data_IF_363787165108
#
_entry.id   IF_363787165108
#
_cell.length_a   1.000
_cell.length_b   1.000
_cell.length_c   1.000
_cell.angle_alpha   90.00
_cell.angle_beta   90.00
_cell.angle_gamma   90.00
#
_symmetry.space_group_name_H-M   'P 1'
#
loop_
_entity.id
_entity.type
_entity.pdbx_description
1 polymer ?
#
# COMPACT_ATOMS: atom_id res chain seq x y z
N UNK A 1 8.21 -28.63 10.29
CA UNK A 1 6.77 -29.01 9.06
C UNK A 1 5.90 -27.76 8.89
N UNK A 2 6.36 -27.25 7.67
CA UNK A 2 5.60 -25.93 7.19
C UNK A 2 4.48 -26.22 7.14
N UNK A 3 3.69 -25.72 7.71
CA UNK A 3 1.99 -25.18 7.52
C UNK A 3 1.63 -24.42 5.51
N UNK A 4 2.62 -24.98 5.11
CA UNK A 4 2.53 -23.60 3.56
C UNK A 4 2.20 -24.28 2.39
N UNK A 5 1.48 -25.76 2.79
CA UNK A 5 1.31 -27.15 1.57
C UNK A 5 -0.49 -27.07 1.57
N UNK A 6 -1.37 -26.47 1.97
CA UNK A 6 -2.94 -26.21 1.75
C UNK A 6 -3.93 -25.42 1.31
N UNK A 7 -3.40 -24.58 0.42
CA UNK A 7 -4.53 -23.34 -0.18
C UNK A 7 -5.26 -24.58 -1.66
N UNK A 8 -6.27 -24.81 -1.73
CA UNK A 8 -7.16 -25.34 -2.68
C UNK A 8 -6.68 -24.30 -3.96
N UNK A 9 -6.38 -24.63 -4.93
CA UNK A 9 -6.11 -23.96 -6.48
C UNK A 9 -7.91 -23.75 -6.68
N UNK A 10 -8.27 -23.05 -6.43
CA UNK A 10 -10.01 -22.77 -7.39
C UNK A 10 -10.90 -22.08 -6.71
N UNK A 11 -10.56 -21.60 -5.11
CA UNK A 11 -11.11 -20.63 -4.31
C UNK A 11 -11.54 -19.35 -5.43
N UNK A 12 -12.63 -18.44 -5.34
CA UNK A 12 -12.39 -17.14 -6.16
C UNK A 12 -12.11 -16.11 -5.14
N UNK A 13 -10.74 -15.78 -5.30
CA UNK A 13 -10.57 -14.90 -3.83
C UNK A 13 -11.25 -13.77 -4.33
N UNK A 14 -12.19 -12.93 -3.48
CA UNK A 14 -12.87 -11.66 -3.35
C UNK A 14 -12.28 -10.64 -3.96
N UNK A 15 -10.72 -10.69 -3.39
CA UNK A 15 -9.74 -9.11 -3.46
C UNK A 15 -9.16 -9.13 -4.91
N UNK A 16 -9.31 -10.38 -5.57
CA UNK A 16 -8.72 -10.36 -7.32
C UNK A 16 -9.48 -9.16 -8.27
N UNK A 17 -10.76 -9.25 -7.82
CA UNK A 17 -11.70 -8.24 -8.38
C UNK A 17 -11.61 -6.79 -8.07
N UNK A 18 -10.71 -6.71 -6.99
CA UNK A 18 -10.70 -4.97 -6.48
C UNK A 18 -9.37 -4.85 -6.75
N UNK A 19 -8.07 -5.74 -6.73
CA UNK A 19 -6.86 -5.25 -7.48
C UNK A 19 -6.75 -5.57 -8.92
N UNK A 20 -7.74 -6.27 -9.80
CA UNK A 20 -8.21 -6.19 -11.04
C UNK A 20 -9.11 -4.94 -11.74
N UNK A 21 -9.79 -4.47 -10.56
CA UNK A 21 -10.12 -3.36 -11.04
C UNK A 21 -9.37 -1.73 -10.74
N UNK A 22 -8.79 -1.97 -10.26
CA UNK A 22 -7.77 -0.88 -9.88
C UNK A 22 -6.43 -0.67 -10.73
N UNK A 23 -6.52 -1.77 -10.92
CA UNK A 23 -4.94 -2.09 -12.29
C UNK A 23 -5.35 -2.53 -13.46
N UNK A 24 -6.76 -2.32 -13.88
CA UNK A 24 -7.39 -1.84 -14.96
C UNK A 24 -7.67 -0.31 -15.11
N UNK A 25 -8.18 0.54 -13.97
CA UNK A 25 -8.26 1.66 -14.36
C UNK A 25 -6.49 2.31 -14.19
N UNK A 26 -5.76 1.89 -13.81
CA UNK A 26 -4.33 2.81 -13.59
C UNK A 26 -3.46 2.35 -14.96
N UNK A 27 -3.22 1.27 -15.53
CA UNK A 27 -2.21 0.88 -16.50
C UNK A 27 -2.83 -0.03 -17.85
N UNK A 28 -3.51 0.36 -18.79
CA UNK A 28 -3.69 -0.33 -19.93
C UNK A 28 -2.98 -0.64 -20.62
N UNK A 29 -1.70 -0.26 -20.83
CA UNK A 29 -0.23 -1.04 -21.82
C UNK A 29 0.17 -2.07 -21.13
N UNK A 30 -0.36 -2.94 -20.43
CA UNK A 30 0.64 -4.30 -20.62
C UNK A 30 -0.03 -5.04 -21.10
N UNK A 31 0.79 -5.82 -21.42
CA UNK A 31 0.16 -7.02 -22.57
C UNK A 31 -1.07 -8.06 -21.44
N UNK A 32 -1.53 -8.49 -22.38
CA UNK A 32 -2.30 -9.26 -21.05
C UNK A 32 -2.04 -10.73 -20.39
N UNK A 33 -1.08 -11.74 -21.30
CA UNK A 33 -0.34 -12.42 -20.26
C UNK A 33 0.94 -11.96 -19.32
N UNK A 34 1.54 -11.07 -19.43
CA UNK A 34 2.42 -10.47 -18.50
C UNK A 34 1.86 -10.22 -17.11
N UNK A 35 0.29 -9.53 -17.41
CA UNK A 35 -0.55 -8.98 -16.75
C UNK A 35 -0.44 -9.64 -16.00
N UNK A 36 -1.00 -11.15 -15.97
CA UNK A 36 -1.46 -11.75 -15.29
C UNK A 36 -0.95 -13.03 -14.57
N UNK A 37 0.59 -13.04 -15.12
CA UNK A 37 1.65 -13.10 -14.38
C UNK A 37 2.17 -12.29 -13.21
N UNK A 38 2.65 -11.53 -13.29
CA UNK A 38 2.53 -10.05 -12.43
C UNK A 38 1.34 -10.05 -11.39
N UNK A 39 0.40 -10.47 -11.73
CA UNK A 39 -1.04 -10.66 -10.73
C UNK A 39 -0.58 -11.83 -9.99
N UNK A 40 -0.77 -12.41 -10.35
CA UNK A 40 -0.47 -13.97 -9.73
C UNK A 40 0.99 -13.50 -8.26
N UNK A 41 2.08 -13.37 -9.00
CA UNK A 41 3.32 -12.83 -8.38
C UNK A 41 3.06 -11.86 -7.36
N UNK A 42 2.57 -10.70 -7.82
CA UNK A 42 2.29 -9.64 -6.57
C UNK A 42 1.13 -10.74 -5.18
N UNK A 43 0.18 -11.05 -5.83
CA UNK A 43 -0.63 -11.48 -4.94
C UNK A 43 -0.03 -12.59 -4.09
N UNK A 44 0.90 -13.64 -4.31
CA UNK A 44 1.70 -14.74 -3.62
C UNK A 44 2.40 -13.76 -2.65
N UNK A 45 2.85 -12.64 -2.75
CA UNK A 45 3.35 -11.87 -1.90
C UNK A 45 2.71 -11.25 -0.90
N UNK A 46 1.46 -10.30 -1.33
CA UNK A 46 0.84 -9.12 -1.08
C UNK A 46 -0.24 -9.80 0.09
N UNK A 47 -0.68 -11.58 -0.06
CA UNK A 47 -1.69 -12.25 0.33
C UNK A 47 -1.41 -12.08 1.90
N UNK A 48 -0.15 -12.91 2.44
CA UNK A 48 0.03 -13.12 3.68
C UNK A 48 -0.67 -11.79 4.93
N UNK A 49 -0.07 -10.13 4.46
CA UNK A 49 -1.05 -9.19 4.63
C UNK A 49 -2.01 -8.98 4.03
N UNK A 50 -2.71 -8.95 3.21
CA UNK A 50 -3.58 -8.19 2.34
C UNK A 50 -4.87 -8.76 3.19
N UNK A 51 -4.79 -10.48 3.54
CA UNK A 51 -5.74 -11.47 3.84
C UNK A 51 -5.92 -11.67 5.34
N UNK A 52 -5.16 -10.44 6.09
CA UNK A 52 -5.08 -10.64 7.68
C UNK A 52 -6.48 -9.74 7.89
N UNK A 53 -6.95 -10.34 8.95
CA UNK A 53 -8.12 -9.82 10.11
C UNK A 53 -7.72 -8.26 10.65
N UNK A 54 -6.89 -8.14 11.06
CA UNK A 54 -6.18 -6.38 11.55
C UNK A 54 -6.38 -5.59 10.26
N UNK A 55 -5.54 -6.00 9.17
CA UNK A 55 -5.12 -5.64 7.84
C UNK A 55 -6.40 -4.78 6.84
N UNK A 56 -7.42 -5.82 6.91
CA UNK A 56 -8.48 -5.50 6.46
C UNK A 56 -9.50 -4.43 6.86
N UNK A 57 -9.14 -4.27 8.50
CA UNK A 57 -9.90 -3.28 9.35
C UNK A 57 -9.51 -2.00 8.74
N UNK A 58 -8.16 -1.80 7.66
CA UNK A 58 -7.84 -0.44 7.03
C UNK A 58 -9.31 0.12 5.94
N UNK A 59 -9.89 -1.03 5.30
CA UNK A 59 -10.99 -0.73 4.53
C UNK A 59 -12.28 0.23 4.90
N UNK A 60 -11.86 0.46 6.71
CA UNK A 60 -13.02 1.77 7.28
C UNK A 60 -12.34 2.75 7.51
N UNK A 61 -11.25 3.30 7.60
CA UNK A 61 -10.28 3.95 7.60
C UNK A 61 -10.39 5.12 6.09
N UNK A 62 -10.95 6.18 6.28
CA UNK A 62 -10.69 7.33 5.01
C UNK A 62 -9.05 7.35 5.50
N UNK A 63 -8.69 7.71 3.84
CA UNK A 63 -7.68 8.37 3.57
C UNK A 63 -7.81 9.55 2.42
N UNK A 64 -7.60 10.58 2.33
CA UNK A 64 -7.71 11.14 1.23
C UNK A 64 -9.72 11.05 0.81
N UNK A 65 -9.81 10.79 -0.32
CA UNK A 65 -10.94 10.42 -1.27
C UNK A 65 -11.29 8.98 -0.98
N UNK A 66 -10.19 7.96 -0.38
CA UNK A 66 -10.29 6.19 -0.57
C UNK A 66 -10.08 6.01 1.04
N UNK A 67 -10.13 5.10 1.10
CA UNK A 67 -9.60 4.17 2.21
C UNK A 67 -8.11 3.71 2.46
N UNK A 68 -7.54 3.52 3.61
CA UNK A 68 -6.11 3.47 3.45
C UNK A 68 -5.85 1.72 3.02
N UNK A 69 -6.38 0.57 2.92
CA UNK A 69 -6.29 -0.27 1.99
C UNK A 69 -5.96 -0.24 0.88
N UNK A 70 -7.04 0.38 0.04
CA UNK A 70 -7.04 0.88 -1.35
C UNK A 70 -5.74 1.85 -1.37
N UNK A 71 -5.41 2.56 -1.04
CA UNK A 71 -4.14 3.58 -0.95
C UNK A 71 -3.40 2.93 -0.80
N UNK A 72 -2.97 1.60 0.22
CA UNK A 72 -1.70 0.97 0.17
C UNK A 72 -1.83 -0.20 -0.79
N UNK A 73 -2.73 -0.38 -1.20
CA UNK A 73 -2.79 -1.69 -2.19
C UNK A 73 -2.30 -1.21 -3.68
N UNK A 74 -2.63 0.34 -3.62
CA UNK A 74 -2.17 0.92 -4.85
C UNK A 74 -0.54 1.29 -5.26
N UNK A 75 -0.27 1.75 -3.90
CA UNK A 75 1.11 2.21 -3.77
C UNK A 75 2.31 0.53 -3.88
N UNK A 76 1.35 -0.04 -3.20
CA UNK A 76 2.27 -1.74 -3.28
C UNK A 76 2.59 -1.79 -4.78
N UNK A 77 1.39 -1.94 -5.52
CA UNK A 77 1.39 -2.55 -6.90
C UNK A 77 1.78 -1.80 -7.89
N UNK A 78 1.93 -0.58 -8.08
CA UNK A 78 3.04 0.21 -8.68
C UNK A 78 4.80 0.11 -8.04
N UNK A 79 4.59 0.23 -7.26
CA UNK A 79 6.34 0.06 -6.79
C UNK A 79 6.55 -1.50 -6.77
N UNK A 80 5.70 -2.68 -7.05
CA UNK A 80 6.04 -3.88 -7.50
C UNK A 80 6.68 -4.23 -8.61
N UNK A 81 5.71 -3.37 -9.78
CA UNK A 81 6.37 -3.02 -11.34
C UNK A 81 7.34 -2.37 -11.33
N UNK A 82 7.45 -1.33 -10.96
CA UNK A 82 8.80 -0.45 -10.60
C UNK A 82 9.67 -1.49 -10.04
N UNK A 83 9.99 -2.20 -8.89
CA UNK A 83 10.82 -2.68 -8.63
C UNK A 83 11.83 -4.32 -8.94
N UNK A 84 10.73 -4.89 -9.75
CA UNK A 84 10.75 -6.06 -10.89
C UNK A 84 11.56 -5.59 -12.07
N UNK A 85 11.04 -3.91 -12.72
CA UNK A 85 12.08 -3.14 -13.78
C UNK A 85 13.45 -2.82 -13.27
N UNK A 86 13.49 -2.41 -11.96
CA UNK A 86 14.80 -2.04 -11.63
C UNK A 86 15.60 -3.14 -11.06
N UNK A 87 15.59 -4.31 -10.98
CA UNK A 87 15.90 -5.60 -10.23
C UNK A 87 16.05 -5.58 -8.44
N UNK A 88 15.33 -4.77 -8.11
CA UNK A 88 15.24 -4.28 -6.08
C UNK A 88 14.56 -5.57 -5.58
N UNK A 89 14.78 -5.88 -4.04
CA UNK A 89 13.61 -6.84 -3.47
C UNK A 89 12.62 -6.87 -3.17
N UNK A 90 11.82 -7.32 -4.31
CA UNK A 90 10.61 -7.21 -4.21
C UNK A 90 9.86 -7.70 -3.23
N UNK A 91 10.11 -8.77 -2.64
CA UNK A 91 8.84 -8.95 -1.40
C UNK A 91 9.17 -7.81 -0.92
N UNK A 92 10.50 -7.49 -0.16
CA UNK A 92 10.45 -5.99 1.16
C UNK A 92 10.01 -4.96 0.58
N UNK A 93 9.88 -4.64 -0.83
CA UNK A 93 8.99 -3.41 -1.48
C UNK A 93 7.74 -3.64 -1.19
N UNK A 94 6.98 -4.78 -1.31
CA UNK A 94 5.89 -5.19 -1.50
C UNK A 94 4.75 -4.87 -0.21
N UNK A 95 5.78 -5.60 0.74
CA UNK A 95 5.23 -5.78 2.36
C UNK A 95 5.42 -4.18 3.02
N UNK A 96 7.07 -3.91 2.61
CA UNK A 96 6.73 -2.99 3.11
C UNK A 96 6.13 -1.70 2.76
N UNK A 97 5.08 -1.55 1.39
CA UNK A 97 4.49 -0.91 1.13
C UNK A 97 2.57 -0.93 1.21
N UNK A 98 2.49 -2.33 1.88
CA UNK A 98 1.05 -2.61 2.00
C UNK A 98 1.48 -2.07 3.70
N UNK A 99 2.13 -1.80 4.15
CA UNK A 99 2.84 -1.36 6.15
C UNK A 99 2.97 -0.42 6.19
N UNK A 100 3.37 0.85 5.34
CA UNK A 100 3.85 2.22 5.56
C UNK A 100 2.46 3.05 6.38
N UNK A 101 1.46 2.27 6.03
CA UNK A 101 0.44 3.69 6.53
C UNK A 101 -0.49 2.12 7.30
N UNK A 102 -0.02 1.48 7.97
CA UNK A 102 -0.60 0.78 8.94
C UNK A 102 -1.21 1.09 10.20
N UNK A 103 -1.35 2.47 10.21
CA UNK A 103 -3.15 2.80 11.15
C UNK A 103 -4.11 2.96 11.12
N UNK A 104 -4.56 2.92 13.02
CA UNK A 104 -6.24 2.49 12.65
C UNK A 104 -7.05 3.92 13.73
N UNK A 105 -6.82 5.13 13.08
CA UNK A 105 -7.58 6.32 13.70
C UNK A 105 -7.52 7.04 11.97
N UNK A 106 -8.73 8.34 12.27
CA UNK A 106 -8.92 9.22 11.62
C UNK A 106 -8.08 10.38 11.93
N UNK A 107 -6.68 10.63 10.87
CA UNK A 107 -5.79 11.49 11.13
C UNK A 107 -6.38 13.04 11.29
N UNK A 108 -7.59 13.28 10.57
CA UNK A 108 -8.19 14.77 10.90
C UNK A 108 -8.69 14.80 12.33
N UNK A 109 -9.07 13.82 13.26
CA UNK A 109 -9.98 14.01 14.57
C UNK A 109 -8.57 13.57 15.47
N UNK A 110 -7.14 12.63 15.09
CA UNK A 110 -6.39 12.10 15.86
C UNK A 110 -5.45 13.10 17.14
N UNK A 111 -6.27 13.27 17.94
CA UNK A 111 -5.50 13.80 19.46
C UNK A 111 -4.68 12.76 19.93
N UNK A 112 -3.49 12.33 19.94
CA UNK A 112 -2.74 11.56 20.88
C UNK A 112 -2.05 12.45 21.75
N UNK A 113 -2.21 12.37 22.86
CA UNK A 113 -1.46 12.37 24.13
C UNK A 113 -0.23 12.26 23.92
N UNK A 114 0.29 11.18 23.38
CA UNK A 114 1.22 10.51 23.68
C UNK A 114 2.34 10.69 22.58
N UNK A 115 2.25 11.27 21.53
CA UNK A 115 2.80 11.86 20.31
C UNK A 115 2.41 13.46 20.12
N UNK A 116 3.53 14.33 20.87
CA UNK A 116 3.15 15.71 20.40
C UNK A 116 3.56 16.45 19.13
N UNK A 117 3.99 15.19 18.16
CA UNK A 117 3.97 15.70 16.77
C UNK A 117 2.90 15.76 15.91
N UNK A 118 3.01 16.52 15.26
CA UNK A 118 1.44 16.08 13.92
C UNK A 118 1.39 14.99 13.40
N UNK A 119 0.65 14.69 12.90
CA UNK A 119 0.21 13.10 11.96
C UNK A 119 1.31 12.50 11.18
N UNK A 120 2.02 13.43 10.37
CA UNK A 120 2.37 13.36 9.67
C UNK A 120 3.73 12.51 9.90
N UNK A 121 4.37 13.25 10.91
CA UNK A 121 5.41 12.80 11.86
C UNK A 121 5.98 11.63 12.82
N UNK A 122 4.11 11.69 13.37
CA UNK A 122 3.96 10.32 14.27
C UNK A 122 3.21 8.54 13.43
N UNK A 123 2.80 9.09 12.44
CA UNK A 123 1.89 7.58 11.91
C UNK A 123 3.12 6.83 11.18
N UNK A 124 4.23 7.29 10.65
CA UNK A 124 5.50 6.24 10.44
C UNK A 124 5.63 5.35 11.69
N UNK A 125 5.79 5.85 12.90
CA UNK A 125 6.57 4.75 13.83
C UNK A 125 4.99 4.35 14.34
N UNK A 126 3.58 4.80 14.50
CA UNK A 126 2.97 3.83 14.70
C UNK A 126 2.60 3.00 13.98
N UNK A 127 2.56 2.42 12.37
CA UNK A 127 2.58 2.22 11.58
C UNK A 127 3.15 0.95 11.76
N UNK A 128 4.69 1.35 12.32
CA UNK A 128 6.00 0.76 12.58
C UNK A 128 5.43 -0.19 13.36
N UNK A 129 4.97 0.14 14.55
CA UNK A 129 4.55 -0.84 15.68
C UNK A 129 3.42 -1.62 15.86
N UNK A 130 2.58 -1.01 15.02
CA UNK A 130 1.50 -1.64 14.58
C UNK A 130 1.66 -3.18 13.64
N UNK A 131 2.43 -2.71 12.71
CA UNK A 131 2.95 -4.07 11.92
C UNK A 131 4.14 -5.20 12.67
N UNK A 132 4.59 -4.80 13.37
CA UNK A 132 5.52 -5.53 14.01
C UNK A 132 4.69 -6.30 15.04
N UNK A 133 3.42 -5.71 16.03
CA UNK A 133 2.61 -6.12 16.62
C UNK A 133 1.82 -7.39 15.66
N UNK A 134 1.59 -6.93 14.79
CA UNK A 134 0.74 -8.02 13.83
C UNK A 134 1.24 -9.12 13.29
N UNK A 135 2.47 -8.30 12.77
CA UNK A 135 3.45 -9.74 11.37
C UNK A 135 4.92 -9.99 12.14
N UNK A 136 5.00 -9.77 13.20
CA UNK A 136 6.30 -10.13 13.79
C UNK A 136 7.16 -9.39 13.42
N UNK A 137 8.35 -10.30 13.28
CA UNK A 137 9.78 -9.34 12.86
C UNK A 137 9.99 -9.14 11.27
N UNK A 138 9.53 -7.79 11.23
CA UNK A 138 10.10 -7.44 9.78
C UNK A 138 11.54 -6.77 9.54
N UNK A 139 11.67 -7.00 8.38
CA UNK A 139 13.36 -6.58 7.77
C UNK A 139 13.70 -5.60 7.93
N UNK A 140 15.12 -5.48 7.97
CA UNK A 140 15.66 -3.44 7.87
C UNK A 140 15.02 -2.82 6.85
N UNK A 141 14.55 -3.45 5.90
CA UNK A 141 14.65 -2.63 4.20
C UNK A 141 12.54 -2.51 5.02
N UNK A 142 12.13 -2.96 5.15
CA UNK A 142 10.34 -3.20 5.55
C UNK A 142 10.29 -2.25 6.18
N UNK A 143 10.82 -2.11 7.58
CA UNK A 143 11.10 -0.57 8.43
C UNK A 143 11.71 0.20 7.79
N UNK A 144 12.65 0.22 7.17
CA UNK A 144 13.18 1.84 6.51
C UNK A 144 12.24 2.49 5.76
N UNK A 145 11.48 1.14 4.81
CA UNK A 145 10.12 1.49 3.79
C UNK A 145 8.43 2.52 4.69
N UNK A 146 8.60 1.82 6.10
CA UNK A 146 7.28 2.37 7.24
C UNK A 146 8.02 3.68 7.65
N UNK A 147 9.57 3.59 8.21
CA UNK A 147 9.63 4.54 8.82
C UNK A 147 9.55 6.25 8.21
N UNK A 148 10.60 5.69 6.87
CA UNK A 148 10.99 7.11 6.54
C UNK A 148 10.07 7.15 5.20
N UNK A 149 8.75 6.61 4.97
CA UNK A 149 8.34 7.07 3.74
C UNK A 149 7.54 8.24 3.43
N UNK A 150 7.79 9.26 4.77
CA UNK A 150 7.43 10.53 5.01
C UNK A 150 8.40 11.77 4.48
N UNK A 151 9.85 11.34 4.56
CA UNK A 151 10.67 12.11 3.62
C UNK A 151 10.28 13.11 2.23
N UNK A 152 10.64 14.04 1.86
CA UNK A 152 11.69 15.03 2.93
C UNK A 152 10.69 15.72 4.36
N UNK A 153 9.67 15.58 4.28
CA UNK A 153 8.59 16.34 5.72
C UNK A 153 9.78 15.79 7.05
N UNK A 154 9.61 14.24 6.90
CA UNK A 154 10.34 13.65 7.97
C UNK A 154 12.91 14.20 7.23
N UNK A 155 13.17 14.79 8.42
CA UNK A 155 14.51 15.04 8.13
C UNK A 155 15.24 14.14 7.06
N UNK A 156 15.17 12.64 7.71
CA UNK A 156 16.13 11.41 7.90
C UNK A 156 15.38 10.99 6.44
N UNK A 157 16.71 10.76 5.51
CA UNK A 157 16.18 10.37 4.38
C UNK A 157 16.29 8.80 4.29
N UNK A 158 15.67 8.35 3.35
CA UNK A 158 15.58 6.48 2.98
C UNK A 158 17.30 6.09 2.65
N UNK A 159 17.44 5.05 3.42
CA UNK A 159 18.57 4.28 3.39
C UNK A 159 18.74 3.66 2.58
N UNK A 160 17.79 2.51 1.89
CA UNK A 160 17.24 1.83 0.89
C UNK A 160 17.03 2.43 -0.62
N UNK A 161 17.37 1.99 -1.36
CA UNK A 161 16.61 2.45 -2.90
C UNK A 161 15.33 1.67 -3.15
N UNK A 162 14.89 0.38 -2.04
CA UNK A 162 13.61 0.48 -2.08
C UNK A 162 12.67 1.31 -1.17
N UNK A 163 13.06 1.29 -0.24
CA UNK A 163 12.82 2.75 0.80
C UNK A 163 12.34 4.24 -0.24
N UNK A 164 13.59 4.19 -0.69
CA UNK A 164 13.28 5.71 -1.57
C UNK A 164 12.21 5.35 -3.19
N UNK A 165 12.25 4.06 -3.71
CA UNK A 165 11.24 4.02 -4.93
C UNK A 165 9.56 4.41 -4.14
N UNK A 166 9.37 3.58 -3.05
CA UNK A 166 8.00 3.54 -1.97
C UNK A 166 7.73 4.73 -1.49
N UNK A 167 8.76 5.50 -1.01
CA UNK A 167 8.11 7.18 -0.78
C UNK A 167 8.13 7.94 -2.47
N UNK A 168 8.44 8.25 -3.35
CA UNK A 168 8.09 8.67 -4.28
C UNK A 168 6.82 7.97 -5.00
N UNK A 169 6.53 6.93 -5.24
CA UNK A 169 5.04 6.25 -5.13
C UNK A 169 4.11 6.37 -5.01
N UNK A 170 4.40 6.33 -3.28
CA UNK A 170 3.51 7.04 -2.29
C UNK A 170 2.97 8.51 -2.58
N UNK A 171 4.28 9.27 -2.56
CA UNK A 171 3.93 10.72 -3.04
C UNK A 171 3.04 11.12 -4.51
N UNK A 172 3.47 10.15 -5.52
CA UNK A 172 2.95 10.37 -6.55
C UNK A 172 1.16 9.79 -6.82
N UNK A 173 1.18 8.85 -5.94
CA UNK A 173 -0.32 8.72 -5.68
C UNK A 173 -0.98 9.20 -5.24
N UNK A 174 -0.38 9.78 -3.91
CA UNK A 174 -1.13 10.67 -2.84
C UNK A 174 -1.36 12.00 -3.32
N UNK A 175 -0.34 12.55 -4.32
CA UNK A 175 -0.91 13.27 -4.91
C UNK A 175 -1.70 14.16 -5.98
N UNK A 176 -2.37 12.42 -6.70
CA UNK A 176 -3.26 12.21 -7.67
C UNK A 176 -4.86 12.30 -6.92
N UNK A 177 -4.54 11.40 -5.68
CA UNK A 177 -5.71 11.29 -5.21
C UNK A 177 -6.35 12.68 -4.58
N UNK A 178 -5.30 13.37 -4.13
CA UNK A 178 -5.53 14.72 -4.23
C UNK A 178 -5.85 15.47 -4.83
N UNK A 179 -5.46 15.63 -6.39
CA UNK A 179 -6.15 16.07 -7.52
C UNK A 179 -7.39 15.87 -8.09
N UNK A 180 -7.40 14.63 -7.48
CA UNK A 180 -9.04 14.07 -8.20
C UNK A 180 -10.19 14.04 -7.13
N UNK A 181 -9.68 14.67 -5.68
CA UNK A 181 -11.04 14.83 -4.94
C UNK A 181 -11.19 16.46 -5.10
N UNK A 182 -10.30 17.02 -5.70
CA UNK A 182 -10.76 18.72 -5.46
C UNK A 182 -10.95 18.71 -7.25
N UNK A 183 -11.59 18.21 -7.99
CA UNK A 183 -11.70 18.12 -9.47
C UNK A 183 -13.22 17.47 -9.27
N UNK A 184 -14.08 18.70 -9.78
CA UNK A 184 -15.48 18.32 -10.12
C UNK A 184 -15.98 17.00 -10.99
N UNK A 185 -16.66 16.41 -10.70
CA UNK A 185 -17.05 15.12 -10.92
C UNK A 185 -17.43 15.51 -12.13
N UNK A 186 -17.41 15.05 -13.71
CA UNK A 186 -17.81 15.70 -14.70
C UNK A 186 -19.41 14.74 -15.03
N UNK A 187 -20.22 15.89 -14.74
CA UNK A 187 -21.55 15.15 -15.45
C UNK A 187 -21.53 14.32 -16.09
N UNK A 188 -21.64 12.89 -16.32
CA UNK A 188 -22.01 12.00 -16.92
C UNK A 188 -23.65 12.95 -17.90
N UNK A 189 -23.47 13.74 -19.12
CA UNK A 189 -24.66 13.80 -19.83
C UNK A 189 -25.00 12.24 -20.50
N UNK A 190 -26.48 11.92 -19.45
CA UNK A 190 -27.46 11.32 -20.00
C UNK A 190 -27.83 11.74 -21.57
N UNK A 191 -27.58 11.05 -22.89
CA UNK A 191 -27.90 11.26 -23.88
C UNK A 191 -29.45 10.37 -23.66
N UNK A 192 -30.30 11.28 -23.59
CA UNK A 192 -31.48 10.48 -24.01
C UNK A 192 -31.80 9.92 -25.58
#
# INVERSE_FOLDING_TARGET
>A
SSAWQKIPFGSPVPYLKEIRALIAEKLPLLRSKTRTENLKEFYNIANPVIDNPEYQKLKKIKHHDKDIYTHNLSVAWISFLLAKRFGLRIGDVVRGALLHDFFFYDWRTFRDKDYILPHGFSHPVISYKNAVKVFGRLTPVEKDIIVKHMWPLTVVPPRYRESLLVTMVDKAVASREAFKAVMPKRKETKQK
#
